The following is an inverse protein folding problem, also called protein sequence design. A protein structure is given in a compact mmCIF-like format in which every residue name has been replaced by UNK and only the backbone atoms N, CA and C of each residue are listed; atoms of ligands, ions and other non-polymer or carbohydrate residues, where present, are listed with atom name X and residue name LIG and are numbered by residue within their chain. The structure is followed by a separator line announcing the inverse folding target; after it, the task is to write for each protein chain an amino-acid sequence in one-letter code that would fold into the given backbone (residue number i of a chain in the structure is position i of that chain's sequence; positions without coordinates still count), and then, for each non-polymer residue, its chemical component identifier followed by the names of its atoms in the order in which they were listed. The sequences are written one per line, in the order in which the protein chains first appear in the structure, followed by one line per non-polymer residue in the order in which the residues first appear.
data_IF_472563231828
#
_entry.id   IF_472563231828
#
_cell.length_a   1.000
_cell.length_b   1.000
_cell.length_c   1.000
_cell.angle_alpha   90.00
_cell.angle_beta   90.00
_cell.angle_gamma   90.00
#
_symmetry.space_group_name_H-M   'P 1'
#
loop_
_entity.id
_entity.type
_entity.pdbx_description
1 polymer ?
#
# COMPACT_ATOMS: atom_id res chain seq x y z
N UNK A 1 15.91 12.24 51.64
CA UNK A 1 16.74 12.79 53.27
C UNK A 1 17.28 11.70 53.21
N UNK A 2 18.61 11.78 53.61
CA UNK A 2 19.34 10.57 54.46
C UNK A 2 19.09 9.78 55.78
N UNK A 3 18.41 11.14 56.41
CA UNK A 3 18.29 10.96 57.73
C UNK A 3 16.61 11.82 58.05
N UNK A 4 16.03 11.06 59.23
CA UNK A 4 14.74 11.78 59.25
C UNK A 4 14.90 13.25 60.15
N UNK A 5 16.22 13.33 60.77
CA UNK A 5 16.49 14.66 61.30
C UNK A 5 16.56 15.84 60.50
N UNK A 6 17.67 15.22 59.45
CA UNK A 6 17.60 16.09 57.97
C UNK A 6 16.44 16.82 57.55
N UNK A 7 15.35 15.65 57.33
CA UNK A 7 13.91 16.18 57.06
C UNK A 7 13.09 17.13 57.90
N UNK A 8 13.39 16.40 59.03
CA UNK A 8 12.81 17.99 59.96
C UNK A 8 13.49 19.20 60.15
N UNK A 9 14.83 19.36 59.91
CA UNK A 9 15.33 20.68 59.75
C UNK A 9 14.74 21.47 58.76
N UNK A 10 14.94 20.62 57.13
CA UNK A 10 14.54 21.26 56.10
C UNK A 10 13.10 21.54 55.91
N UNK A 11 12.04 21.04 56.87
CA UNK A 11 11.01 21.37 56.77
C UNK A 11 10.62 22.76 57.54
N UNK A 12 11.20 22.91 58.84
CA UNK A 12 11.78 24.53 59.25
C UNK A 12 11.78 25.54 58.30
N UNK A 13 13.14 25.20 57.55
CA UNK A 13 13.58 26.22 56.41
C UNK A 13 12.44 26.57 55.52
N UNK A 14 11.50 25.71 54.93
CA UNK A 14 10.52 25.88 54.36
C UNK A 14 9.24 26.88 54.93
N UNK A 15 8.97 26.32 55.88
CA UNK A 15 7.93 27.55 56.98
C UNK A 15 8.63 28.74 57.04
N UNK A 16 9.86 28.61 57.43
CA UNK A 16 10.66 30.13 57.71
C UNK A 16 11.42 30.80 56.27
N UNK A 17 10.52 30.21 55.04
CA UNK A 17 11.11 30.69 53.77
C UNK A 17 12.74 30.60 53.10
N UNK A 18 13.14 29.97 53.84
CA UNK A 18 14.74 29.94 53.53
C UNK A 18 14.74 28.48 52.41
N UNK A 19 15.76 28.38 51.53
CA UNK A 19 16.09 27.68 50.31
C UNK A 19 16.07 26.28 50.85
N UNK A 20 15.81 25.03 50.33
CA UNK A 20 16.35 24.06 51.02
C UNK A 20 17.59 23.39 50.58
N UNK A 21 18.20 23.01 51.23
CA UNK A 21 19.81 22.47 51.12
C UNK A 21 19.47 21.07 50.25
N UNK A 22 20.01 21.02 49.27
CA UNK A 22 20.02 19.78 48.15
C UNK A 22 20.89 18.96 48.79
N UNK A 23 20.84 18.11 49.32
CA UNK A 23 22.87 16.77 49.07
C UNK A 23 23.12 17.04 48.49
N UNK A 24 24.24 17.10 48.30
CA UNK A 24 25.07 16.51 46.85
C UNK A 24 24.63 14.93 46.63
N UNK A 25 24.29 14.83 45.13
CA UNK A 25 23.75 13.93 44.55
C UNK A 25 24.98 13.02 44.54
N UNK A 26 25.20 11.53 44.70
CA UNK A 26 25.66 11.03 44.44
C UNK A 26 26.52 10.94 42.96
N UNK A 27 27.55 11.12 42.95
CA UNK A 27 28.41 10.92 42.13
C UNK A 27 28.40 9.47 41.40
N UNK A 28 27.33 8.86 40.39
CA UNK A 28 27.00 7.72 39.89
C UNK A 28 28.29 6.65 40.01
N UNK A 29 29.20 6.07 40.79
CA UNK A 29 30.48 5.57 40.58
C UNK A 29 30.00 4.37 39.39
N UNK A 30 30.27 4.66 38.05
CA UNK A 30 30.07 4.08 37.19
C UNK A 30 31.32 2.96 37.10
N UNK A 31 30.32 1.50 36.71
CA UNK A 31 31.04 0.27 36.31
C UNK A 31 32.24 0.14 35.59
N UNK A 32 33.59 0.72 36.44
CA UNK A 32 34.60 0.70 35.64
C UNK A 32 35.33 -0.66 35.36
N UNK A 33 35.25 -1.54 34.25
CA UNK A 33 35.66 -3.21 34.08
C UNK A 33 37.04 -2.93 34.64
N UNK A 34 37.46 -4.12 35.86
CA UNK A 34 38.76 -4.43 36.13
C UNK A 34 39.31 -5.50 35.08
N UNK A 35 40.38 -4.54 34.62
CA UNK A 35 41.74 -5.32 33.89
C UNK A 35 42.28 -6.08 34.63
N UNK A 36 43.20 -7.19 34.24
CA UNK A 36 44.14 -7.61 35.36
C UNK A 36 45.30 -7.56 35.21
N UNK A 37 45.97 -6.39 35.69
CA UNK A 37 47.11 -5.83 35.31
C UNK A 37 47.50 -4.13 35.90
N UNK A 38 47.73 -4.84 37.61
CA UNK A 38 48.93 -4.11 38.55
C UNK A 38 48.70 -4.19 39.46
N UNK A 39 48.41 -5.69 40.15
CA UNK A 39 49.06 -6.02 41.40
C UNK A 39 50.76 -6.58 41.70
N UNK A 40 51.24 -5.36 41.39
CA UNK A 40 52.93 -5.07 41.48
C UNK A 40 53.35 -4.00 41.82
N UNK A 41 53.46 -3.23 42.44
CA UNK A 41 53.90 -2.13 42.85
C UNK A 41 53.59 -1.56 44.52
N UNK A 42 53.75 -2.46 45.73
CA UNK A 42 54.05 -2.81 47.03
C UNK A 42 55.46 -2.22 47.32
N UNK A 43 55.67 -1.37 48.22
CA UNK A 43 56.99 -0.87 48.55
C UNK A 43 57.61 -0.05 47.81
N UNK A 44 57.67 1.35 47.86
CA UNK A 44 59.15 2.08 48.23
C UNK A 44 58.69 3.64 48.47
N UNK A 45 59.35 4.23 49.03
CA UNK A 45 59.36 5.54 49.11
C UNK A 45 58.41 6.14 51.01
N UNK A 46 59.34 6.23 51.49
CA UNK A 46 59.28 6.72 52.85
C UNK A 46 59.57 8.58 52.83
N UNK A 47 58.78 9.39 53.83
CA UNK A 47 59.15 10.82 54.41
C UNK A 47 58.04 11.78 55.27
N UNK A 48 58.87 11.89 56.23
CA UNK A 48 58.28 13.29 56.96
C UNK A 48 57.14 12.99 57.67
N UNK A 49 57.06 13.17 59.11
CA UNK A 49 57.26 14.58 59.99
C UNK A 49 56.58 16.03 59.79
N UNK A 50 56.63 16.73 60.70
CA UNK A 50 56.38 16.53 62.45
C UNK A 50 54.85 16.97 62.59
N UNK A 51 54.19 17.10 64.11
CA UNK A 51 54.98 17.72 65.26
C UNK A 51 54.05 17.59 66.90
N UNK A 52 54.74 17.46 68.05
CA UNK A 52 53.88 17.62 68.82
C UNK A 52 54.76 18.18 69.80
N UNK A 53 53.99 19.29 70.67
CA UNK A 53 54.99 20.54 71.68
C UNK A 53 54.29 19.73 72.58
N UNK A 54 55.37 19.55 73.69
CA UNK A 54 55.26 19.51 74.97
C UNK A 54 56.27 20.01 76.05
N UNK A 55 55.86 20.61 77.23
CA UNK A 55 56.77 20.84 78.57
C UNK A 55 55.94 21.70 79.77
N UNK A 56 55.93 21.70 80.69
CA UNK A 56 56.58 21.48 81.77
C UNK A 56 56.41 21.54 83.27
N UNK A 57 56.24 20.64 84.58
CA UNK A 57 57.25 19.57 85.18
C UNK A 57 56.84 19.04 86.68
N UNK A 58 57.39 18.04 86.58
CA UNK A 58 58.07 17.78 88.33
C UNK A 58 56.91 18.19 89.89
N UNK A 59 57.34 17.04 90.99
CA UNK A 59 57.60 16.03 91.43
C UNK A 59 57.62 15.64 92.74
N UNK A 60 57.62 14.71 92.88
CA UNK A 60 56.77 13.71 94.15
C UNK A 60 57.54 14.11 95.81
N UNK A 61 57.33 13.41 96.39
CA UNK A 61 57.19 11.86 96.99
C UNK A 61 56.65 12.10 97.95
N UNK A 62 56.36 10.36 99.00
CA UNK A 62 55.48 9.91 98.93
C UNK A 62 55.05 8.98 100.38
N UNK A 63 53.93 8.59 100.54
CA UNK A 63 53.51 7.70 101.64
C UNK A 63 52.89 7.88 102.81
N UNK A 64 51.71 7.83 103.50
CA UNK A 64 51.26 7.56 104.79
C UNK A 64 49.82 7.24 105.02
N UNK A 65 49.29 6.01 105.59
CA UNK A 65 48.08 5.34 106.12
C UNK A 65 48.54 5.75 107.64
N UNK A 66 47.22 6.27 108.35
CA UNK A 66 46.42 5.83 109.16
C UNK A 66 45.01 6.39 109.21
N UNK A 67 43.82 5.61 109.74
CA UNK A 67 42.54 5.87 110.10
C UNK A 67 43.29 6.44 111.77
N UNK A 68 41.76 7.18 112.74
CA UNK A 68 40.23 7.14 112.21
C UNK A 68 39.35 7.97 112.60
N UNK A 69 38.07 8.23 112.57
CA UNK A 69 37.21 8.56 113.82
C UNK A 69 36.00 9.58 113.44
N UNK A 70 34.39 8.46 113.23
CA UNK A 70 33.31 8.62 113.05
C UNK A 70 33.13 10.09 113.33
N UNK A 71 31.75 10.73 112.95
CA UNK A 71 30.25 10.50 113.92
C UNK A 71 28.95 10.93 112.97
N UNK A 72 28.15 10.44 113.47
CA UNK A 72 26.77 9.52 113.55
C UNK A 72 25.87 9.75 112.36
N UNK A 73 24.77 9.08 112.74
CA UNK A 73 23.60 9.27 111.50
C UNK A 73 22.29 9.92 111.17
N UNK A 74 21.61 9.67 109.97
CA UNK A 74 20.49 9.76 110.15
C UNK A 74 19.58 8.76 109.35
N UNK A 75 18.52 8.52 109.84
CA UNK A 75 17.86 7.04 109.38
C UNK A 75 16.91 7.63 108.46
N UNK A 76 16.90 6.90 106.92
CA UNK A 76 16.30 7.66 106.22
C UNK A 76 14.66 6.25 106.07
N UNK A 77 13.43 6.62 106.23
CA UNK A 77 12.39 5.32 105.90
C UNK A 77 12.62 4.29 104.57
N UNK A 78 12.25 3.44 105.01
CA UNK A 78 12.31 1.93 104.07
C UNK A 78 10.43 2.50 102.80
N UNK A 79 9.82 3.45 103.11
CA UNK A 79 8.80 3.45 102.56
C UNK A 79 9.13 3.85 101.13
N UNK A 80 10.03 4.57 100.21
CA UNK A 80 9.89 4.58 99.20
C UNK A 80 10.21 3.45 98.00
N UNK A 81 11.28 2.72 98.97
CA UNK A 81 11.38 1.53 98.36
C UNK A 81 10.33 0.76 98.46
N UNK A 82 9.21 0.64 99.11
CA UNK A 82 7.74 -0.25 99.41
C UNK A 82 6.93 0.38 97.81
N UNK A 83 7.37 2.15 97.86
CA UNK A 83 6.16 2.55 96.43
C UNK A 83 6.81 1.91 95.18
N UNK A 84 8.55 1.70 95.26
CA UNK A 84 9.40 1.83 94.10
C UNK A 84 8.71 0.15 93.61
N UNK A 85 8.89 -0.98 94.76
CA UNK A 85 8.30 -2.48 94.47
C UNK A 85 6.60 -2.74 94.03
N UNK A 86 5.69 -1.64 94.46
CA UNK A 86 4.31 -1.40 94.34
C UNK A 86 4.23 -0.52 92.76
N UNK A 87 5.00 0.15 92.36
CA UNK A 87 4.90 0.23 91.22
C UNK A 87 5.44 -0.47 90.05
N UNK A 88 6.80 -1.43 90.45
CA UNK A 88 7.37 -2.10 89.72
C UNK A 88 6.45 -3.50 89.59
N UNK A 89 5.76 -3.69 90.71
CA UNK A 89 4.53 -4.77 90.66
C UNK A 89 3.44 -4.60 89.79
N UNK A 90 2.76 -2.89 90.20
CA UNK A 90 1.62 -2.52 89.18
C UNK A 90 2.59 -2.39 87.76
N UNK A 91 3.46 -1.86 87.46
CA UNK A 91 4.30 -2.09 85.77
C UNK A 91 4.43 -3.56 86.00
N UNK A 92 4.85 -4.55 86.63
CA UNK A 92 5.01 -5.69 86.11
C UNK A 92 3.21 -6.43 85.96
N UNK A 93 2.48 -5.74 86.73
CA UNK A 93 0.55 -6.48 86.64
C UNK A 93 0.18 -5.82 85.19
N UNK A 94 0.79 -4.90 85.25
CA UNK A 94 0.16 -4.12 83.73
C UNK A 94 0.70 -4.55 82.60
N UNK A 95 1.96 -4.43 82.59
CA UNK A 95 2.79 -5.31 81.79
C UNK A 95 2.18 -6.77 81.05
N UNK A 96 1.65 -7.56 82.37
CA UNK A 96 1.18 -9.03 82.56
C UNK A 96 -0.21 -8.73 82.01
N UNK A 97 -1.02 -7.89 82.13
CA UNK A 97 -2.21 -7.49 81.63
C UNK A 97 -2.37 -7.20 80.15
N UNK A 98 -0.86 -6.05 79.66
CA UNK A 98 -0.67 -6.16 78.44
C UNK A 98 -0.91 -7.47 77.86
N UNK A 99 0.95 -7.82 78.09
CA UNK A 99 1.10 -9.40 77.63
C UNK A 99 0.10 -10.18 77.36
N UNK A 100 -0.62 -10.90 78.36
CA UNK A 100 -1.76 -11.44 78.76
C UNK A 100 -2.51 -11.32 77.57
N UNK A 101 -3.16 -10.30 77.59
CA UNK A 101 -3.99 -9.23 76.49
C UNK A 101 -3.43 -9.58 75.15
N UNK A 102 -1.86 -9.71 74.95
CA UNK A 102 -1.40 -9.60 73.76
C UNK A 102 -1.07 -10.88 72.95
N UNK A 103 -1.45 -11.92 73.97
CA UNK A 103 -1.36 -13.85 73.29
C UNK A 103 -2.39 -14.11 72.91
N UNK A 104 -3.47 -13.64 72.70
CA UNK A 104 -4.54 -13.71 71.46
C UNK A 104 -5.13 -12.98 70.33
N UNK A 105 -4.35 -12.22 69.58
CA UNK A 105 -4.28 -11.53 68.36
C UNK A 105 -3.67 -13.48 67.61
N UNK A 106 -4.51 -14.40 67.42
CA UNK A 106 -4.41 -15.47 66.56
C UNK A 106 -4.50 -14.59 65.04
N UNK A 107 -3.31 -13.94 64.77
CA UNK A 107 -3.10 -13.59 63.36
C UNK A 107 -3.41 -14.49 62.36
N UNK A 108 -4.75 -14.63 61.98
CA UNK A 108 -5.45 -15.23 61.23
C UNK A 108 -4.92 -14.81 59.57
N UNK A 109 -3.64 -15.86 59.23
CA UNK A 109 -3.11 -15.44 58.30
C UNK A 109 -3.88 -16.33 57.21
N UNK A 110 -4.78 -15.36 55.96
CA UNK A 110 -5.30 -15.83 55.00
C UNK A 110 -4.04 -16.12 53.75
N UNK A 111 -4.17 -16.88 53.39
CA UNK A 111 -3.53 -17.52 51.95
C UNK A 111 -4.25 -16.85 50.70
N UNK A 112 -3.00 -16.24 50.09
CA UNK A 112 -3.49 -15.29 48.93
C UNK A 112 -3.44 -16.32 47.62
N UNK A 113 -5.08 -16.56 47.47
CA UNK A 113 -5.59 -17.79 46.28
C UNK A 113 -4.90 -17.33 44.90
N UNK A 114 -4.68 -18.13 44.18
CA UNK A 114 -4.58 -17.99 42.89
C UNK A 114 -5.49 -17.67 41.90
N UNK A 115 -5.50 -16.18 41.36
CA UNK A 115 -6.77 -15.80 40.38
C UNK A 115 -6.06 -14.79 39.12
N UNK A 116 -5.43 -15.46 38.49
CA UNK A 116 -4.62 -15.50 37.47
C UNK A 116 -5.45 -16.50 36.20
N UNK A 117 -5.94 -15.81 35.41
CA UNK A 117 -6.89 -16.85 34.43
C UNK A 117 -8.23 -16.70 34.75
N UNK A 118 -8.85 -15.92 36.01
CA UNK A 118 -10.24 -15.88 36.17
C UNK A 118 -10.75 -14.90 35.73
N UNK A 119 -12.33 -14.66 35.51
CA UNK A 119 -12.72 -13.51 35.45
C UNK A 119 -12.78 -12.44 36.65
N UNK A 120 -12.96 -11.54 36.31
CA UNK A 120 -13.26 -10.36 37.71
C UNK A 120 -13.91 -10.56 38.96
N UNK A 121 -15.09 -11.30 38.37
CA UNK A 121 -16.22 -11.59 39.68
C UNK A 121 -15.71 -12.91 40.34
N UNK A 122 -14.94 -13.92 39.84
CA UNK A 122 -14.86 -15.31 40.47
C UNK A 122 -13.12 -14.66 40.61
N UNK A 123 -12.42 -14.05 40.30
CA UNK A 123 -11.32 -13.32 41.68
C UNK A 123 -11.36 -13.00 42.64
N UNK A 124 -12.60 -11.95 42.30
CA UNK A 124 -13.53 -11.04 43.57
C UNK A 124 -14.11 -12.38 44.48
N UNK A 125 -15.02 -13.34 44.43
CA UNK A 125 -15.39 -14.09 44.87
C UNK A 125 -14.45 -14.87 45.84
N UNK A 126 -13.42 -15.70 44.81
CA UNK A 126 -12.64 -16.51 45.65
C UNK A 126 -11.32 -15.32 46.51
N UNK A 127 -11.51 -14.30 46.56
CA UNK A 127 -10.44 -13.92 47.33
C UNK A 127 -11.39 -13.28 48.77
N UNK A 128 -12.42 -12.68 48.20
CA UNK A 128 -13.53 -12.60 49.35
C UNK A 128 -13.98 -13.96 50.52
N UNK A 129 -14.22 -14.82 49.75
CA UNK A 129 -13.92 -16.04 50.39
C UNK A 129 -12.74 -16.85 51.16
N UNK A 130 -11.51 -16.03 50.47
CA UNK A 130 -10.58 -16.69 51.69
C UNK A 130 -10.42 -15.48 52.33
N UNK A 131 -11.27 -14.36 52.65
CA UNK A 131 -11.10 -13.43 53.99
C UNK A 131 -10.23 -12.41 53.58
N UNK A 132 -10.26 -11.70 52.51
CA UNK A 132 -9.30 -11.17 51.76
C UNK A 132 -10.25 -9.72 51.05
N UNK A 133 -9.65 -8.52 50.60
CA UNK A 133 -10.39 -8.01 50.43
C UNK A 133 -10.45 -7.65 48.60
N UNK A 134 -10.97 -7.81 47.97
CA UNK A 134 -10.44 -7.49 46.21
C UNK A 134 -10.49 -6.13 45.85
N UNK A 135 -9.31 -5.45 45.50
CA UNK A 135 -9.14 -4.15 44.65
C UNK A 135 -9.17 -4.41 42.98
N UNK A 136 -9.88 -3.68 42.10
CA UNK A 136 -9.29 -3.55 40.91
C UNK A 136 -8.64 -2.23 40.70
N UNK A 137 -7.33 -2.81 40.45
CA UNK A 137 -6.51 -1.83 40.34
C UNK A 137 -6.21 -1.37 39.06
N UNK A 138 -6.94 -1.52 38.06
CA UNK A 138 -6.62 -1.65 36.27
C UNK A 138 -6.76 -2.51 35.41
N UNK A 139 -6.53 -1.85 34.18
CA UNK A 139 -6.26 -2.80 33.01
C UNK A 139 -4.91 -2.64 32.90
N UNK A 140 -4.24 -4.10 32.10
CA UNK A 140 -2.97 -4.06 31.68
C UNK A 140 -2.93 -5.10 30.38
N UNK A 141 -2.36 -4.76 29.51
CA UNK A 141 -2.28 -5.18 28.49
C UNK A 141 -1.58 -6.73 28.36
N UNK A 142 -1.88 -7.96 27.89
CA UNK A 142 -1.40 -9.07 28.54
C UNK A 142 -1.92 -10.28 26.83
N UNK A 143 -0.46 -10.63 26.17
CA UNK A 143 -0.86 -11.46 24.87
C UNK A 143 -1.08 -13.05 25.44
N UNK A 144 -1.07 -13.56 26.38
CA UNK A 144 -1.72 -14.86 27.07
C UNK A 144 -2.47 -14.74 27.22
N UNK A 145 -2.83 -14.20 28.21
CA UNK A 145 -4.20 -14.12 28.85
C UNK A 145 -5.73 -12.81 28.55
N UNK A 146 -6.86 -13.72 27.91
CA UNK A 146 -8.17 -12.83 27.42
C UNK A 146 -8.52 -11.51 28.05
N UNK A 147 -8.70 -10.58 26.92
CA UNK A 147 -9.89 -9.38 27.70
C UNK A 147 -10.73 -10.11 28.26
N UNK A 148 -11.07 -9.59 29.51
CA UNK A 148 -11.35 -9.37 31.06
C UNK A 148 -11.24 -10.46 32.20
N UNK A 149 -10.15 -11.17 32.02
CA UNK A 149 -9.54 -12.03 32.84
C UNK A 149 -8.59 -11.35 33.67
N UNK A 150 -7.93 -11.65 34.57
CA UNK A 150 -7.36 -11.65 35.53
C UNK A 150 -5.46 -11.49 34.66
N UNK A 151 -4.93 -11.11 34.35
CA UNK A 151 -3.59 -10.59 33.98
C UNK A 151 -2.59 -10.77 34.78
N UNK A 152 -2.59 -10.24 36.24
CA UNK A 152 -1.65 -9.97 37.68
C UNK A 152 -2.41 -9.69 38.50
N UNK A 153 -1.88 -10.14 39.82
CA UNK A 153 -2.21 -10.20 41.32
C UNK A 153 -1.21 -9.32 41.60
N UNK A 154 -1.11 -8.60 43.12
CA UNK A 154 -0.34 -8.02 44.13
C UNK A 154 -1.16 -8.13 45.26
N UNK A 155 -0.81 -9.01 46.90
CA UNK A 155 0.39 -10.12 46.64
C UNK A 155 0.12 -11.07 45.35
N UNK A 156 1.53 -11.79 45.40
CA UNK A 156 0.93 -13.43 44.68
C UNK A 156 0.74 -14.17 45.33
N UNK A 157 0.55 -15.43 44.60
CA UNK A 157 -0.18 -16.64 44.92
C UNK A 157 0.39 -16.88 46.30
N UNK A 158 -0.35 -17.79 46.86
CA UNK A 158 0.33 -18.55 48.41
C UNK A 158 1.22 -17.33 49.49
N UNK A 159 1.63 -16.16 49.26
CA UNK A 159 1.67 -15.33 50.39
C UNK A 159 0.45 -15.54 51.33
N UNK A 160 0.59 -15.10 52.29
CA UNK A 160 0.13 -14.95 53.74
C UNK A 160 0.11 -13.57 54.02
N UNK A 161 -1.04 -12.88 54.06
CA UNK A 161 -1.75 -11.68 54.70
C UNK A 161 -2.78 -11.81 56.02
N UNK A 162 -2.78 -10.67 56.44
CA UNK A 162 -3.85 -10.99 57.45
C UNK A 162 -5.02 -10.55 56.72
N UNK A 163 -5.84 -11.20 58.30
CA UNK A 163 -7.62 -11.30 57.54
C UNK A 163 -7.99 -9.59 57.16
N UNK A 164 -8.74 -9.56 55.81
CA UNK A 164 -9.18 -8.18 55.74
C UNK A 164 -7.74 -7.19 54.94
N UNK A 165 -6.88 -7.25 54.81
CA UNK A 165 -5.96 -6.90 53.87
C UNK A 165 -6.09 -7.14 52.13
N UNK A 166 -5.98 -6.42 51.85
CA UNK A 166 -6.48 -6.22 50.51
C UNK A 166 -5.27 -7.00 49.02
N UNK A 167 -5.87 -7.76 48.13
CA UNK A 167 -5.42 -8.21 47.09
C UNK A 167 -5.65 -6.84 45.58
N UNK A 168 -4.50 -6.64 45.03
CA UNK A 168 -5.01 -6.05 44.13
C UNK A 168 -4.89 -6.76 42.81
N UNK A 169 -5.72 -6.39 41.21
CA UNK A 169 -6.10 -7.58 40.63
C UNK A 169 -5.85 -6.26 39.56
N UNK A 170 -5.21 -6.67 38.29
CA UNK A 170 -5.17 -6.07 37.34
C UNK A 170 -5.60 -6.78 36.02
N UNK A 171 -6.82 -6.38 35.09
CA UNK A 171 -7.65 -6.95 34.44
C UNK A 171 -6.66 -7.03 32.90
N UNK A 172 -6.88 -8.35 32.19
CA UNK A 172 -5.82 -8.16 30.80
C UNK A 172 -6.92 -7.23 29.66
N UNK A 173 -6.64 -6.25 29.22
CA UNK A 173 -7.29 -5.75 27.95
C UNK A 173 -6.84 -6.61 26.76
N UNK A 174 -6.40 -7.69 26.67
CA UNK A 174 -6.27 -8.50 25.64
C UNK A 174 -5.23 -8.45 25.22
N UNK A 175 -4.53 -8.65 23.88
CA UNK A 175 -3.52 -8.64 22.91
C UNK A 175 -3.74 -6.66 22.54
N UNK A 176 -2.59 -5.84 22.58
CA UNK A 176 -2.66 -4.50 22.48
C UNK A 176 -3.22 -4.02 21.45
N UNK A 177 -4.35 -2.62 21.36
CA UNK A 177 -4.51 -2.74 19.96
C UNK A 177 -3.84 -1.72 19.34
N UNK A 178 -3.93 -2.07 17.94
CA UNK A 178 -2.99 -1.06 17.00
C UNK A 178 -3.76 -0.71 16.20
N UNK A 179 -3.36 0.69 15.38
CA UNK A 179 -4.19 1.39 14.45
C UNK A 179 -3.76 0.72 12.92
N UNK A 180 -4.92 0.64 12.14
CA UNK A 180 -4.71 0.06 10.82
C UNK A 180 -4.50 1.29 9.95
N UNK A 181 -3.25 1.41 8.89
CA UNK A 181 -2.61 2.23 8.57
C UNK A 181 -3.42 2.57 7.29
N UNK A 182 -3.12 3.52 6.52
CA UNK A 182 -4.13 3.84 5.26
C UNK A 182 -2.28 2.80 4.45
N UNK A 183 -3.07 2.41 3.51
CA UNK A 183 -2.36 1.56 2.49
C UNK A 183 -2.85 1.62 0.86
N UNK A 184 -4.02 2.45 0.80
CA UNK A 184 -4.52 2.78 -0.66
C UNK A 184 -3.87 3.32 -1.33
N UNK A 185 -3.70 3.00 -2.29
CA UNK A 185 -2.54 3.21 -3.53
C UNK A 185 -1.11 3.27 -2.95
N UNK A 186 -0.71 2.52 -2.16
CA UNK A 186 0.39 1.44 -1.83
C UNK A 186 0.79 0.39 -2.90
N UNK A 187 2.15 0.36 -3.23
CA UNK A 187 2.48 -1.22 -3.46
C UNK A 187 2.47 -2.10 -2.33
N UNK A 188 1.34 -3.16 -3.09
CA UNK A 188 1.70 -4.22 -2.04
C UNK A 188 2.78 -4.62 -1.00
N UNK A 189 3.86 -5.12 -1.84
CA UNK A 189 5.16 -5.11 -0.87
C UNK A 189 5.38 -4.22 0.56
N UNK A 190 5.18 -2.69 -0.01
CA UNK A 190 5.17 -1.50 1.22
C UNK A 190 4.37 -1.66 1.95
N UNK A 191 2.55 -2.05 1.59
CA UNK A 191 1.59 -2.16 2.47
C UNK A 191 1.98 -3.36 2.98
N UNK A 192 2.54 -4.96 3.00
CA UNK A 192 2.98 -5.43 3.90
C UNK A 192 3.92 -5.53 4.95
N UNK A 193 5.30 -4.81 4.33
CA UNK A 193 5.88 -4.23 5.67
C UNK A 193 5.49 -3.24 6.55
N UNK A 194 4.44 -2.47 6.11
CA UNK A 194 3.86 -1.30 7.17
C UNK A 194 3.01 -1.96 8.10
N UNK A 195 1.67 -3.22 7.89
CA UNK A 195 1.32 -4.18 8.57
C UNK A 195 2.11 -4.95 9.13
N UNK A 196 3.57 -5.36 8.54
CA UNK A 196 4.48 -5.82 9.67
C UNK A 196 5.42 -5.30 10.82
N UNK A 197 5.38 -3.77 10.65
CA UNK A 197 6.39 -3.10 11.45
C UNK A 197 4.96 -2.95 12.47
N UNK A 198 3.68 -3.04 12.53
CA UNK A 198 2.48 -3.09 13.25
C UNK A 198 2.22 -4.17 13.93
N UNK A 199 2.85 -5.51 14.05
CA UNK A 199 3.05 -7.09 14.28
C UNK A 199 1.09 -7.32 13.46
N UNK A 200 0.58 -7.02 12.56
CA UNK A 200 -0.29 -7.28 11.95
C UNK A 200 -0.10 -7.65 10.82
N UNK A 201 -0.42 -9.31 10.44
CA UNK A 201 -0.89 -10.25 9.13
C UNK A 201 -1.30 -9.36 7.87
N UNK A 202 -1.02 -10.05 7.02
CA UNK A 202 -1.26 -9.55 5.51
C UNK A 202 -1.90 -10.22 4.63
N UNK A 203 -3.36 -10.78 4.14
CA UNK A 203 -3.66 -11.37 3.64
C UNK A 203 -4.29 -10.91 2.39
N UNK A 204 -2.95 -11.06 0.94
CA UNK A 204 -3.60 -10.42 -0.14
C UNK A 204 -4.58 -10.68 -1.09
N UNK A 205 -5.50 -10.37 -1.61
CA UNK A 205 -6.62 -10.74 -3.10
C UNK A 205 -6.54 -9.99 -4.05
N UNK A 206 -6.45 -10.26 -5.39
CA UNK A 206 -6.44 -10.10 -6.43
C UNK A 206 -7.57 -9.58 -7.00
N UNK A 207 -7.74 -8.24 -7.25
CA UNK A 207 -9.22 -7.87 -8.40
C UNK A 207 -8.46 -7.45 -9.70
N UNK A 208 -9.21 -7.43 -10.69
CA UNK A 208 -8.78 -7.06 -12.29
C UNK A 208 -9.46 -5.52 -12.09
N UNK A 209 -8.55 -4.41 -12.68
CA UNK A 209 -8.63 -3.10 -12.60
C UNK A 209 -8.08 -2.16 -13.70
N UNK A 210 -8.14 -2.05 -14.51
CA UNK A 210 -7.87 -1.32 -15.32
C UNK A 210 -6.88 0.48 -15.08
N UNK A 211 -8.10 1.24 -13.62
CA UNK A 211 -7.67 2.79 -13.33
C UNK A 211 -6.38 2.28 -12.51
N UNK A 212 -5.75 1.19 -12.05
CA UNK A 212 -5.01 1.15 -11.02
C UNK A 212 -3.71 0.62 -11.67
N UNK A 213 -2.41 0.58 -11.20
CA UNK A 213 -1.00 -0.09 -11.62
C UNK A 213 -1.34 -1.40 -10.94
N UNK A 214 -0.84 -2.57 -11.99
CA UNK A 214 -0.47 -3.56 -11.38
C UNK A 214 -0.10 -3.76 -10.41
N UNK A 215 0.20 -4.61 -8.74
CA UNK A 215 0.29 -4.47 -7.77
C UNK A 215 0.05 -3.05 -6.81
N UNK A 216 -0.91 -2.64 -7.07
CA UNK A 216 -0.85 -1.58 -6.39
C UNK A 216 -2.45 -1.74 -5.57
N UNK A 217 -2.54 -1.66 -3.74
CA UNK A 217 -3.90 -2.25 -3.12
C UNK A 217 -4.96 -0.79 -3.50
N UNK A 218 -6.06 -1.48 -3.94
CA UNK A 218 -7.14 0.03 -4.42
C UNK A 218 -8.16 -0.39 -3.10
N UNK A 219 -8.22 -1.55 -2.26
CA UNK A 219 -8.82 -1.48 -0.78
C UNK A 219 -8.24 -2.08 0.31
N UNK A 220 -8.88 -2.09 1.34
CA UNK A 220 -8.35 -2.55 2.24
C UNK A 220 -9.59 -2.97 3.20
N UNK A 221 -9.56 -4.21 4.71
CA UNK A 221 -10.21 -4.08 5.37
C UNK A 221 -9.41 -5.06 6.29
N UNK A 222 -9.23 -4.45 7.75
CA UNK A 222 -10.38 -3.52 8.17
C UNK A 222 -9.93 -1.63 7.66
N UNK A 223 -10.32 -0.96 8.00
CA UNK A 223 -10.73 0.44 7.41
C UNK A 223 -9.55 1.09 7.80
N UNK A 224 -8.72 1.98 7.29
CA UNK A 224 -7.67 3.08 7.91
C UNK A 224 -8.14 4.09 8.87
N UNK A 225 -7.27 3.89 10.22
CA UNK A 225 -7.80 4.43 10.97
C UNK A 225 -8.55 3.89 12.46
N UNK A 226 -8.84 2.14 11.72
CA UNK A 226 -9.52 1.72 12.59
C UNK A 226 -8.26 0.55 13.71
N UNK A 227 -9.14 0.19 15.37
CA UNK A 227 -8.37 -0.03 15.87
C UNK A 227 -8.44 -1.99 16.05
N UNK A 228 -7.42 -2.25 15.30
CA UNK A 228 -7.63 -3.83 15.44
C UNK A 228 -6.35 -4.68 16.90
N UNK A 229 -6.44 -5.90 17.09
CA UNK A 229 -5.72 -6.46 18.05
C UNK A 229 -4.32 -6.81 17.25
N UNK A 230 -3.18 -6.48 18.01
CA UNK A 230 -1.96 -7.27 17.35
C UNK A 230 -1.96 -9.02 17.01
N UNK A 231 -1.16 -8.58 16.03
CA UNK A 231 -1.73 -9.97 15.19
C UNK A 231 -2.48 -10.40 14.50
N UNK A 232 -3.70 -9.29 14.42
CA UNK A 232 -5.01 -9.71 13.66
C UNK A 232 -4.88 -9.13 12.03
N UNK A 233 -5.09 -10.10 11.08
CA UNK A 233 -5.09 -10.28 9.68
C UNK A 233 -5.44 -9.08 8.86
N UNK A 234 -5.09 -7.76 8.26
CA UNK A 234 -5.61 -7.13 7.32
C UNK A 234 -5.41 -7.98 5.83
N UNK A 235 -6.97 -8.05 5.27
CA UNK A 235 -7.10 -8.07 4.01
C UNK A 235 -6.74 -6.82 3.33
N UNK A 236 -5.68 -7.30 2.32
CA UNK A 236 -5.76 -5.84 1.20
C UNK A 236 -6.22 -6.68 -0.19
N UNK A 237 -6.81 -5.82 -0.95
CA UNK A 237 -7.07 -5.61 -2.41
C UNK A 237 -6.25 -5.43 -3.15
N UNK A 238 -5.81 -5.98 -4.36
CA UNK A 238 -4.15 -5.35 -5.10
C UNK A 238 -5.04 -5.49 -6.38
N UNK A 239 -4.79 -4.81 -7.03
CA UNK A 239 -4.91 -4.37 -8.65
C UNK A 239 -4.44 -5.47 -9.14
N UNK A 240 -4.83 -6.00 -10.27
CA UNK A 240 -4.19 -6.95 -11.27
C UNK A 240 -4.64 -6.02 -12.90
N UNK A 241 -3.80 -6.33 -13.67
CA UNK A 241 -4.23 -5.76 -15.00
C UNK A 241 -5.24 -7.08 -15.52
N UNK A 242 -6.16 -6.03 -15.75
CA UNK A 242 -7.97 -6.31 -16.91
C UNK A 242 -7.39 -7.60 -17.61
N UNK A 243 -7.43 -8.68 -17.92
CA UNK A 243 -7.58 -9.96 -19.02
C UNK A 243 -8.58 -10.05 -19.31
N UNK A 244 -9.87 -9.29 -19.34
CA UNK A 244 -10.57 -8.23 -20.31
C UNK A 244 -10.25 -7.55 -21.13
N UNK A 245 -11.15 -6.84 -22.10
CA UNK A 245 -11.30 -6.07 -23.31
C UNK A 245 -12.73 -5.79 -23.59
N UNK A 246 -12.82 -4.32 -23.49
CA UNK A 246 -14.17 -3.68 -24.32
C UNK A 246 -14.69 -4.51 -25.62
N UNK A 247 -15.44 -5.12 -26.43
CA UNK A 247 -16.17 -5.30 -27.46
C UNK A 247 -16.08 -3.62 -27.96
N UNK A 248 -15.53 -3.68 -29.20
CA UNK A 248 -15.70 -2.33 -29.93
C UNK A 248 -16.80 -2.36 -30.40
N UNK A 249 -17.11 -1.24 -31.27
CA UNK A 249 -18.60 -1.22 -32.29
C UNK A 249 -18.16 -1.78 -33.77
N UNK A 250 -19.06 -2.86 -33.82
CA UNK A 250 -18.85 -3.20 -35.37
C UNK A 250 -19.96 -3.22 -36.14
N UNK A 251 -20.73 -3.10 -35.84
CA UNK A 251 -22.03 -2.59 -36.43
C UNK A 251 -22.13 -1.56 -37.35
N UNK A 252 -22.36 -2.25 -38.79
CA UNK A 252 -22.06 -0.99 -40.04
C UNK A 252 -20.56 -1.01 -40.74
N UNK A 253 -19.60 -1.71 -39.76
CA UNK A 253 -18.50 -2.06 -40.44
C UNK A 253 -18.81 -3.19 -41.77
N UNK A 254 -17.67 -3.03 -42.60
CA UNK A 254 -17.12 -4.59 -43.63
C UNK A 254 -16.73 -5.70 -42.52
N UNK A 255 -17.06 -6.65 -43.14
CA UNK A 255 -16.65 -7.73 -41.97
C UNK A 255 -14.77 -7.98 -42.22
N UNK A 256 -14.07 -7.22 -43.10
CA UNK A 256 -12.67 -7.47 -43.31
C UNK A 256 -12.22 -6.48 -42.08
N UNK A 257 -12.53 -5.37 -42.46
CA UNK A 257 -12.11 -4.33 -40.92
C UNK A 257 -13.22 -4.51 -39.56
N UNK A 258 -14.19 -5.39 -39.66
CA UNK A 258 -14.23 -5.95 -38.41
C UNK A 258 -13.20 -6.99 -37.88
N UNK A 259 -13.08 -8.32 -38.72
CA UNK A 259 -12.18 -9.12 -38.07
C UNK A 259 -10.36 -8.49 -37.64
N UNK A 260 -10.30 -7.57 -38.42
CA UNK A 260 -8.72 -6.65 -38.48
C UNK A 260 -9.08 -6.09 -37.28
N UNK A 261 -9.92 -5.26 -36.50
CA UNK A 261 -10.62 -4.47 -35.48
C UNK A 261 -10.20 -5.64 -33.82
N UNK A 262 -10.73 -6.65 -34.14
CA UNK A 262 -11.23 -7.67 -33.12
C UNK A 262 -9.99 -8.38 -33.26
N UNK A 263 -9.19 -8.74 -34.10
CA UNK A 263 -7.72 -9.59 -34.20
C UNK A 263 -6.67 -8.15 -32.97
N UNK A 264 -6.53 -6.86 -33.64
CA UNK A 264 -5.80 -6.10 -32.93
C UNK A 264 -6.27 -6.00 -31.09
N UNK A 265 -7.16 -6.20 -30.74
CA UNK A 265 -8.01 -6.49 -29.78
C UNK A 265 -7.11 -7.67 -29.31
N UNK A 266 -6.91 -8.54 -29.69
CA UNK A 266 -6.59 -9.88 -29.10
C UNK A 266 -7.98 -10.69 -28.90
N UNK A 267 -8.99 -10.70 -29.80
CA UNK A 267 -10.50 -11.16 -29.51
C UNK A 267 -10.58 -12.30 -30.92
N UNK A 268 -11.23 -12.96 -31.24
CA UNK A 268 -11.66 -14.06 -32.11
C UNK A 268 -12.65 -13.51 -32.36
N UNK A 269 -12.55 -13.54 -33.86
CA UNK A 269 -14.00 -13.13 -35.17
C UNK A 269 -15.20 -14.36 -35.29
N UNK A 270 -15.74 -14.82 -35.02
CA UNK A 270 -16.84 -15.79 -35.53
C UNK A 270 -18.42 -15.40 -36.65
N UNK A 271 -17.57 -14.99 -37.79
CA UNK A 271 -18.75 -14.67 -38.78
C UNK A 271 -19.52 -15.42 -39.26
N UNK A 272 -21.11 -14.93 -38.56
CA UNK A 272 -22.51 -15.90 -38.70
C UNK A 272 -23.12 -15.08 -40.36
N UNK A 273 -23.56 -15.98 -41.32
CA UNK A 273 -24.18 -15.03 -41.96
C UNK A 273 -26.15 -15.01 -41.70
N UNK A 274 -26.21 -13.77 -42.15
CA UNK A 274 -27.60 -13.72 -41.71
C UNK A 274 -28.61 -12.39 -43.17
N UNK A 275 -29.70 -13.23 -43.28
CA UNK A 275 -30.12 -12.13 -44.40
C UNK A 275 -30.64 -10.72 -43.73
N UNK A 276 -30.58 -9.74 -44.66
CA UNK A 276 -30.73 -8.44 -44.43
C UNK A 276 -30.12 -7.58 -45.65
N UNK A 277 -31.19 -6.32 -45.39
CA UNK A 277 -31.18 -5.40 -46.19
C UNK A 277 -30.06 -4.33 -46.53
N UNK A 278 -29.11 -4.69 -46.17
CA UNK A 278 -27.46 -3.78 -45.98
C UNK A 278 -26.89 -4.37 -46.79
N UNK A 279 -26.02 -4.00 -47.61
CA UNK A 279 -24.88 -4.52 -48.53
C UNK A 279 -24.37 -5.91 -47.82
N UNK A 280 -24.03 -6.66 -48.99
CA UNK A 280 -23.05 -7.79 -48.35
C UNK A 280 -21.47 -7.16 -48.02
N UNK A 281 -21.30 -8.61 -46.97
CA UNK A 281 -20.19 -8.30 -46.06
C UNK A 281 -20.17 -7.19 -45.34
N UNK A 282 -21.60 -6.44 -45.27
CA UNK A 282 -21.81 -5.63 -43.92
C UNK A 282 -21.77 -5.86 -42.31
N UNK A 283 -21.48 -5.65 -41.04
CA UNK A 283 -22.01 -6.73 -40.10
C UNK A 283 -23.35 -5.65 -39.60
N UNK A 284 -24.23 -6.85 -39.12
CA UNK A 284 -25.55 -6.29 -39.01
C UNK A 284 -25.61 -6.05 -37.61
N UNK A 285 -25.19 -6.68 -36.64
CA UNK A 285 -25.19 -7.14 -35.30
C UNK A 285 -23.88 -7.61 -34.98
N UNK A 286 -24.16 -7.96 -33.30
CA UNK A 286 -22.74 -8.56 -32.90
C UNK A 286 -23.03 -8.82 -31.80
N UNK A 287 -22.21 -9.98 -31.46
CA UNK A 287 -22.69 -10.37 -29.38
C UNK A 287 -21.03 -11.11 -29.26
N UNK A 288 -20.56 -11.07 -28.27
CA UNK A 288 -21.13 -9.84 -26.99
C UNK A 288 -21.58 -8.19 -27.22
N UNK A 289 -21.92 -7.32 -26.88
CA UNK A 289 -22.45 -6.43 -27.65
C UNK A 289 -21.38 -5.34 -27.36
N UNK A 290 -21.17 -3.83 -27.86
CA UNK A 290 -20.42 -2.95 -27.46
C UNK A 290 -20.27 -2.54 -26.23
N UNK A 291 -19.45 -2.47 -25.61
CA UNK A 291 -18.82 -1.92 -24.48
C UNK A 291 -18.60 -3.27 -23.67
N UNK A 292 -19.00 -4.02 -23.94
CA UNK A 292 -19.49 -5.04 -22.83
C UNK A 292 -17.94 -5.83 -22.93
N UNK A 293 -17.39 -6.40 -21.53
CA UNK A 293 -15.99 -6.69 -21.05
C UNK A 293 -15.71 -8.29 -21.37
N UNK A 294 -14.85 -8.61 -22.13
CA UNK A 294 -14.51 -10.29 -21.89
C UNK A 294 -13.14 -10.21 -22.20
N UNK A 295 -12.93 -11.76 -21.69
CA UNK A 295 -11.99 -12.28 -21.81
C UNK A 295 -11.60 -12.12 -23.14
N UNK A 296 -9.72 -11.96 -23.31
CA UNK A 296 -8.91 -12.03 -24.36
C UNK A 296 -9.10 -13.51 -25.00
N UNK A 297 -9.17 -13.13 -26.25
CA UNK A 297 -8.79 -14.81 -26.79
C UNK A 297 -10.18 -15.17 -27.14
N UNK A 298 -11.45 -14.65 -26.01
CA UNK A 298 -13.24 -14.70 -26.39
C UNK A 298 -13.54 -14.51 -27.80
N UNK A 299 -14.22 -15.49 -28.67
CA UNK A 299 -14.77 -15.28 -29.85
C UNK A 299 -15.96 -14.66 -29.51
N UNK A 300 -16.23 -13.25 -30.60
CA UNK A 300 -17.36 -12.30 -30.75
C UNK A 300 -17.96 -12.92 -32.09
N UNK A 301 -18.91 -13.33 -31.71
CA UNK A 301 -20.00 -13.64 -33.09
C UNK A 301 -19.95 -12.33 -33.85
N UNK A 302 -19.87 -11.82 -34.97
CA UNK A 302 -20.76 -11.39 -35.74
C UNK A 302 -21.27 -11.74 -37.19
N UNK A 303 -22.79 -11.07 -36.86
CA UNK A 303 -23.50 -11.25 -38.28
C UNK A 303 -23.66 -10.45 -39.44
N UNK A 304 -22.95 -11.45 -40.18
CA UNK A 304 -22.85 -10.55 -41.35
C UNK A 304 -23.65 -10.16 -42.84
N UNK A 305 -24.25 -9.12 -43.25
CA UNK A 305 -25.34 -9.40 -44.30
C UNK A 305 -24.45 -10.44 -45.26
N UNK A 306 -25.36 -11.64 -45.72
CA UNK A 306 -25.85 -11.79 -47.06
C UNK A 306 -26.13 -11.87 -48.43
N UNK A 307 -26.96 -10.38 -47.97
CA UNK A 307 -27.10 -10.07 -49.56
C UNK A 307 -25.82 -9.42 -50.89
N UNK A 308 -26.20 -9.45 -52.22
CA UNK A 308 -25.17 -9.30 -52.92
C UNK A 308 -24.39 -7.76 -52.72
N UNK A 309 -23.37 -8.17 -52.90
CA UNK A 309 -22.24 -6.93 -52.58
C UNK A 309 -22.99 -5.88 -53.44
N UNK A 310 -23.17 -4.46 -53.21
CA UNK A 310 -23.31 -3.15 -53.89
C UNK A 310 -21.76 -3.47 -54.54
N UNK A 311 -21.42 -3.52 -55.86
CA UNK A 311 -20.35 -3.44 -56.86
C UNK A 311 -20.44 -2.59 -57.70
N UNK A 312 -21.63 -1.63 -57.54
CA UNK A 312 -22.25 -1.29 -58.38
C UNK A 312 -21.79 0.25 -58.20
N UNK A 313 -21.73 1.47 -59.13
CA UNK A 313 -21.29 2.99 -58.78
C UNK A 313 -21.59 3.54 -59.93
N UNK A 314 -22.20 4.56 -59.68
CA UNK A 314 -22.95 5.69 -60.67
C UNK A 314 -21.85 6.25 -61.08
N UNK A 315 -21.75 6.29 -62.56
CA UNK A 315 -20.42 7.37 -63.37
C UNK A 315 -21.29 8.48 -63.04
N UNK A 316 -20.19 9.14 -63.05
CA UNK A 316 -20.47 10.89 -62.67
C UNK A 316 -20.11 11.06 -64.07
N UNK A 317 -20.88 12.88 -64.34
CA UNK A 317 -21.25 13.91 -65.86
C UNK A 317 -19.46 14.43 -65.40
N UNK A 318 -18.86 14.04 -66.52
CA UNK A 318 -17.74 14.24 -67.00
C UNK A 318 -17.54 15.39 -68.31
N UNK A 319 -18.69 14.85 -69.38
CA UNK A 319 -18.76 15.95 -70.24
C UNK A 319 -18.49 17.20 -69.75
N UNK A 320 -17.58 18.08 -70.66
CA UNK A 320 -17.47 19.79 -70.52
C UNK A 320 -16.38 19.78 -69.81
N UNK A 321 -15.91 19.14 -69.32
CA UNK A 321 -14.76 18.94 -68.03
C UNK A 321 -13.43 18.88 -68.60
N UNK A 322 -12.47 19.21 -68.49
CA UNK A 322 -10.54 18.92 -68.54
C UNK A 322 -10.61 17.70 -68.36
N UNK A 323 -9.89 17.34 -69.73
CA UNK A 323 -8.76 16.06 -69.15
C UNK A 323 -8.54 15.79 -68.16
N UNK A 324 -7.76 16.27 -66.94
CA UNK A 324 -7.32 16.04 -66.00
C UNK A 324 -8.51 16.10 -64.84
N UNK A 325 -9.53 16.95 -64.78
CA UNK A 325 -10.49 16.79 -64.03
C UNK A 325 -11.19 15.92 -64.14
N UNK A 326 -11.40 15.47 -65.46
CA UNK A 326 -12.36 14.24 -65.78
C UNK A 326 -11.46 13.51 -65.17
N UNK A 327 -9.94 12.71 -65.64
CA UNK A 327 -9.22 11.50 -65.00
C UNK A 327 -9.77 12.00 -63.53
N UNK A 328 -9.81 12.58 -62.86
CA UNK A 328 -9.81 12.70 -61.75
C UNK A 328 -10.98 12.49 -61.15
N UNK A 329 -12.13 13.13 -61.76
CA UNK A 329 -13.44 12.62 -61.28
C UNK A 329 -13.91 11.15 -61.07
N UNK A 330 -13.12 10.82 -62.32
CA UNK A 330 -13.62 8.81 -62.33
C UNK A 330 -12.74 7.97 -61.37
N UNK A 331 -11.48 8.51 -61.32
CA UNK A 331 -10.48 7.83 -60.17
C UNK A 331 -11.44 8.16 -58.46
N UNK A 332 -11.69 9.15 -58.44
CA UNK A 332 -12.80 9.32 -56.94
C UNK A 332 -13.39 8.60 -56.87
N UNK A 333 -14.44 7.88 -58.06
CA UNK A 333 -15.47 7.25 -58.13
C UNK A 333 -14.64 5.33 -58.57
N UNK A 334 -14.08 5.37 -58.54
CA UNK A 334 -13.25 3.89 -58.70
C UNK A 334 -13.60 3.34 -59.85
N UNK A 335 -13.50 4.11 -60.29
CA UNK A 335 -13.53 3.95 -62.62
C UNK A 335 -12.68 4.50 -63.19
N UNK A 336 -12.35 3.22 -64.26
CA UNK A 336 -11.02 3.53 -64.81
C UNK A 336 -11.23 4.22 -66.53
N UNK A 337 -10.27 5.55 -66.47
CA UNK A 337 -10.58 6.31 -67.13
C UNK A 337 -9.95 5.66 -68.86
N UNK A 338 -10.60 5.78 -70.09
CA UNK A 338 -10.29 5.55 -71.17
C UNK A 338 -9.68 6.24 -72.23
N UNK A 339 -8.56 7.10 -72.67
CA UNK A 339 -8.97 8.05 -73.07
C UNK A 339 -8.83 8.13 -74.59
N UNK A 340 -9.76 8.80 -75.39
CA UNK A 340 -9.79 8.75 -76.96
C UNK A 340 -9.61 10.24 -77.37
N UNK A 341 -8.41 10.43 -78.16
CA UNK A 341 -8.36 11.97 -78.98
C UNK A 341 -9.46 11.61 -80.13
N UNK A 342 -10.64 12.97 -80.67
CA UNK A 342 -10.80 13.20 -81.78
C UNK A 342 -10.34 14.56 -82.22
N UNK A 343 -9.97 14.70 -83.46
CA UNK A 343 -9.79 15.76 -84.05
C UNK A 343 -10.42 16.79 -84.21
N UNK A 344 -10.77 17.73 -84.07
CA UNK A 344 -11.93 18.75 -84.29
C UNK A 344 -11.67 20.36 -83.67
N UNK A 345 -12.23 21.29 -84.63
CA UNK A 345 -12.36 22.65 -84.33
C UNK A 345 -13.40 23.46 -83.53
N UNK A 346 -14.42 22.50 -83.41
CA UNK A 346 -15.52 22.97 -82.97
C UNK A 346 -15.74 23.14 -80.92
N UNK A 347 -14.63 22.38 -80.48
CA UNK A 347 -14.50 22.24 -79.28
C UNK A 347 -13.03 22.82 -78.57
N UNK A 348 -12.82 23.29 -77.51
CA UNK A 348 -11.41 23.50 -76.66
C UNK A 348 -10.80 22.63 -76.60
N UNK A 349 -9.23 22.26 -77.36
CA UNK A 349 -8.51 21.49 -77.40
C UNK A 349 -8.38 20.77 -75.94
N UNK A 350 -8.37 19.60 -74.71
CA UNK A 350 -8.08 18.85 -74.31
C UNK A 350 -9.65 19.10 -73.36
N UNK A 351 -10.98 19.91 -73.42
CA UNK A 351 -12.24 18.97 -72.98
C UNK A 351 -12.74 17.95 -73.38
N UNK A 352 -13.45 17.20 -72.81
CA UNK A 352 -14.51 16.17 -72.81
C UNK A 352 -15.51 15.85 -73.55
N UNK A 353 -15.88 15.92 -74.92
CA UNK A 353 -16.48 15.88 -75.68
C UNK A 353 -17.69 15.53 -75.36
N UNK A 354 -17.63 13.60 -75.05
CA UNK A 354 -18.26 12.84 -75.05
C UNK A 354 -17.96 11.40 -73.86
N UNK A 355 -18.30 10.69 -72.76
CA UNK A 355 -18.37 9.99 -72.41
C UNK A 355 -19.32 8.67 -72.51
N UNK A 356 -18.55 7.32 -72.31
CA UNK A 356 -19.50 6.20 -72.37
C UNK A 356 -18.98 5.45 -71.43
N UNK A 357 -19.52 4.89 -70.35
CA UNK A 357 -21.19 5.07 -70.04
C UNK A 357 -21.71 6.22 -69.60
N UNK A 358 -22.66 6.42 -70.07
CA UNK A 358 -23.57 7.80 -70.08
C UNK A 358 -23.65 8.39 -68.43
N UNK A 359 -23.30 9.76 -67.79
CA UNK A 359 -23.60 9.97 -66.95
C UNK A 359 -24.96 9.45 -65.79
N UNK A 360 -24.87 8.96 -64.46
CA UNK A 360 -25.76 8.37 -63.82
C UNK A 360 -25.82 7.17 -64.27
N UNK A 361 -25.34 6.12 -64.94
CA UNK A 361 -25.56 5.02 -65.19
C UNK A 361 -25.13 3.74 -64.17
N UNK A 362 -25.31 2.86 -63.36
CA UNK A 362 -24.78 2.11 -62.39
C UNK A 362 -23.57 0.93 -63.35
N UNK A 363 -22.79 0.96 -63.24
CA UNK A 363 -21.48 0.16 -63.96
C UNK A 363 -20.60 -0.42 -62.25
N UNK A 364 -20.17 -1.34 -62.21
CA UNK A 364 -19.33 -2.17 -61.50
C UNK A 364 -17.84 -1.10 -61.25
N UNK A 365 -17.27 -1.67 -59.86
CA UNK A 365 -16.01 -0.84 -59.52
C UNK A 365 -14.96 -1.43 -60.44
N UNK A 366 -13.87 -0.21 -60.82
CA UNK A 366 -13.00 -0.42 -61.85
C UNK A 366 -13.29 -0.75 -63.37
N UNK A 367 -14.73 -0.41 -63.46
CA UNK A 367 -14.59 -0.85 -64.92
C UNK A 367 -14.23 0.80 -65.52
N UNK A 368 -13.97 0.63 -67.04
CA UNK A 368 -13.51 1.27 -67.62
C UNK A 368 -14.68 2.35 -68.28
N UNK A 369 -14.63 3.75 -68.04
CA UNK A 369 -15.38 4.69 -68.73
C UNK A 369 -14.28 5.35 -70.07
N UNK A 370 -14.90 5.53 -70.98
CA UNK A 370 -14.49 5.61 -72.27
C UNK A 370 -14.70 6.99 -72.34
N UNK A 371 -13.67 7.82 -72.64
CA UNK A 371 -13.51 9.66 -72.68
C UNK A 371 -12.92 10.09 -73.67
N UNK A 372 -13.97 10.84 -74.83
CA UNK A 372 -13.56 11.14 -75.60
C UNK A 372 -13.50 12.71 -75.63
N UNK A 373 -11.76 13.39 -76.54
CA UNK A 373 -11.14 14.74 -75.61
C UNK A 373 -10.88 14.96 -77.19
N UNK A 374 -11.52 16.63 -77.55
CA UNK A 374 -11.27 16.81 -78.55
C UNK A 374 -9.61 17.74 -78.55
N UNK A 375 -9.06 17.47 -79.50
CA UNK A 375 -7.72 17.73 -80.41
C UNK A 375 -7.34 18.62 -81.21
N UNK A 376 -6.73 19.21 -81.65
CA UNK A 376 -6.81 20.04 -82.80
C UNK A 376 -5.93 18.93 -84.02
N UNK A 377 -6.85 19.48 -85.00
CA UNK A 377 -6.32 18.52 -86.16
C UNK A 377 -4.72 18.84 -86.95
N UNK A 378 -3.93 17.78 -87.28
CA UNK A 378 -2.53 18.19 -87.27
C UNK A 378 -2.40 18.06 -88.56
N UNK A 379 -2.65 19.71 -89.44
CA UNK A 379 -2.14 19.37 -90.76
C UNK A 379 -0.79 19.45 -90.95
N UNK A 380 -0.29 18.26 -91.76
CA UNK A 380 0.53 18.23 -92.49
C UNK A 380 1.11 18.54 -94.00
N UNK A 381 1.31 19.52 -94.38
CA UNK A 381 1.24 20.08 -95.38
C UNK A 381 2.00 19.57 -96.09
N UNK A 382 1.67 18.24 -97.04
CA UNK A 382 2.81 17.53 -98.04
C UNK A 382 3.15 18.68 -98.78
N UNK A 383 4.42 19.03 -98.87
CA UNK A 383 4.94 19.95 -99.95
C UNK A 383 5.37 19.48 -101.23
N UNK A 384 4.39 19.39 -102.14
CA UNK A 384 4.30 18.62 -104.07
C UNK A 384 6.40 19.22 -104.19
N UNK A 385 7.43 18.18 -103.65
CA UNK A 385 8.30 18.20 -104.66
C UNK A 385 8.07 18.27 -105.97
N UNK A 386 8.84 19.17 -106.54
CA UNK A 386 8.45 18.84 -108.41
C UNK A 386 9.30 18.71 -109.18
N UNK A 387 8.61 17.86 -110.15
CA UNK A 387 9.25 16.68 -110.90
C UNK A 387 10.86 17.17 -111.65
N UNK A 388 11.67 17.39 -111.64
CA UNK A 388 12.56 17.63 -112.87
C UNK A 388 13.24 16.68 -113.11
N UNK A 389 12.99 16.32 -114.73
CA UNK A 389 13.14 15.19 -115.59
C UNK A 389 14.51 15.20 -115.87
N UNK A 390 14.81 13.90 -115.60
CA UNK A 390 16.00 12.94 -116.69
C UNK A 390 15.10 11.78 -116.58
N UNK A 391 16.10 11.46 -117.82
CA UNK A 391 15.62 9.81 -118.90
C UNK A 391 17.22 9.56 -119.01
N UNK A 392 17.34 8.18 -119.50
CA UNK A 392 17.31 7.16 -118.11
C UNK A 392 18.48 6.70 -118.46
N UNK A 393 18.57 5.50 -117.63
CA UNK A 393 19.77 4.29 -118.13
C UNK A 393 19.67 2.93 -117.40
N UNK A 394 19.13 2.30 -118.34
CA UNK A 394 18.59 0.88 -117.89
C UNK A 394 19.51 -0.06 -116.98
N UNK A 395 18.83 -0.48 -116.98
CA UNK A 395 19.38 -2.45 -115.88
C UNK A 395 17.50 -3.09 -115.85
N UNK A 396 17.23 -3.94 -116.10
CA UNK A 396 16.15 -4.73 -116.07
C UNK A 396 16.37 -5.84 -114.94
N UNK A 397 15.61 -5.73 -114.33
CA UNK A 397 15.30 -7.06 -113.37
C UNK A 397 13.42 -7.00 -113.49
N UNK A 398 12.87 -8.20 -113.81
CA UNK A 398 12.52 -9.13 -113.48
C UNK A 398 12.28 -9.74 -111.75
N UNK A 399 10.96 -9.77 -111.22
CA UNK A 399 9.58 -10.08 -111.87
C UNK A 399 8.44 -10.17 -110.80
N UNK A 400 7.55 -9.81 -110.67
CA UNK A 400 6.14 -9.86 -110.28
C UNK A 400 5.24 -11.29 -109.84
N UNK A 401 4.34 -11.66 -109.44
CA UNK A 401 3.22 -11.23 -108.95
C UNK A 401 2.77 -11.30 -107.18
N UNK A 402 1.67 -10.21 -106.45
CA UNK A 402 0.30 -10.27 -106.35
C UNK A 402 -0.05 -11.81 -106.36
N UNK A 403 -1.32 -11.80 -105.68
CA UNK A 403 -2.49 -11.26 -106.06
C UNK A 403 -3.98 -11.58 -104.70
N UNK A 404 -4.02 -10.29 -103.52
CA UNK A 404 -5.62 -10.24 -103.80
C UNK A 404 -6.59 -11.41 -102.64
N UNK A 405 -7.41 -11.01 -102.35
CA UNK A 405 -8.92 -10.48 -102.26
C UNK A 405 -9.23 -10.31 -100.80
N UNK A 406 -9.70 -9.39 -100.67
CA UNK A 406 -11.01 -8.79 -100.45
C UNK A 406 -12.34 -9.46 -100.38
N UNK A 407 -13.27 -9.31 -99.13
CA UNK A 407 -14.73 -8.43 -99.06
C UNK A 407 -15.47 -8.66 -100.01
N UNK A 408 -16.69 -9.43 -99.58
CA UNK A 408 -18.12 -9.01 -100.18
C UNK A 408 -19.01 -9.95 -99.13
N UNK A 409 -19.92 -9.26 -98.26
CA UNK A 409 -21.17 -9.06 -98.18
C UNK A 409 -22.11 -9.62 -98.38
N UNK A 410 -23.73 -9.12 -97.61
CA UNK A 410 -24.96 -10.06 -97.76
C UNK A 410 -24.91 -10.71 -98.92
N UNK A 411 -25.52 -12.26 -98.58
CA UNK A 411 -26.90 -12.19 -97.78
C UNK A 411 -27.91 -13.73 -97.66
#
# INVERSE_FOLDING_TARGET
YLTAQAMHEDLRRVQDGEPIAMPTAYAEDNTRVLTPAEAASAASASGGMQATQIRRRDAGPPRTEPEPYYDEPRRSSVWPWILVIVLILALAGAAYAIFSNWGNAEEELMVVPSVIGSTAAQAKDAIEDAGLKFENAGTQASADIPEGEVSRQDPDEGMKLLKGETVKVWISSGKGKVEVPDLFGKDQTKAANELGNLDLGVDPKEEANDGALPGTVIRQSPAAGEFVEAGQVVTIIVAVASDTVAVPLLIGKDQATAEALLTSLGLLADPQPIESTEPGGTVVDQSPAQGEEVDRQSAVVIYVSNAPEITTVKVPSVAGLTQSQAVAKLAASDLNPRIEAYETLEYDAGVVIQQNPPAGQLVERGSSVRILIAAVPTTTTTIPTTTTTEFPTTTLSTEPPTTETTFTTDF
#
